data_IF_982638909331
#
_entry.id   IF_982638909331
#
_cell.length_a   1.000
_cell.length_b   1.000
_cell.length_c   1.000
_cell.angle_alpha   90.00
_cell.angle_beta   90.00
_cell.angle_gamma   90.00
#
_symmetry.space_group_name_H-M   'P 1'
#
loop_
_entity.id
_entity.type
_entity.pdbx_description
1 polymer ?
#
# COMPACT_ATOMS: atom_id res chain seq x y z
N UNK A 1 7.11 -13.14 6.03
CA UNK A 1 7.15 -11.84 4.83
C UNK A 1 6.07 -11.83 3.68
N UNK A 2 5.33 -10.63 3.03
CA UNK A 2 4.33 -10.94 2.82
C UNK A 2 3.75 -10.51 1.56
N UNK A 3 3.39 -11.24 0.76
CA UNK A 3 3.22 -11.30 -0.45
C UNK A 3 1.84 -10.11 -0.72
N UNK A 4 2.35 -8.95 -1.72
CA UNK A 4 1.27 -8.44 -1.66
C UNK A 4 0.19 -8.24 -2.46
N UNK A 5 0.27 -9.40 -3.70
CA UNK A 5 -1.48 -9.81 -4.07
C UNK A 5 -1.59 -10.43 -3.38
N UNK A 6 -1.20 -11.38 -2.19
CA UNK A 6 -1.82 -11.87 -1.04
C UNK A 6 -2.28 -10.87 0.21
N UNK A 7 -1.56 -9.55 0.23
CA UNK A 7 -2.10 -8.54 1.07
C UNK A 7 -3.55 -8.34 -0.18
N UNK A 8 -3.71 -7.60 -1.25
CA UNK A 8 -4.85 -7.40 -1.78
C UNK A 8 -5.69 -8.33 -1.59
N UNK A 9 -5.49 -9.53 -1.92
CA UNK A 9 -6.68 -10.79 -2.05
C UNK A 9 -7.73 -10.77 -0.49
N UNK A 10 -6.59 -10.94 0.42
CA UNK A 10 -6.85 -10.73 1.89
C UNK A 10 -7.92 -9.37 2.47
N UNK A 11 -7.28 -8.12 1.66
CA UNK A 11 -7.63 -7.18 2.11
C UNK A 11 -9.72 -7.13 1.10
N UNK A 12 -9.44 -7.85 0.35
CA UNK A 12 -10.48 -7.84 -0.74
C UNK A 12 -11.92 -8.52 0.02
N UNK A 13 -11.04 -9.49 0.58
CA UNK A 13 -12.17 -10.79 1.39
C UNK A 13 -12.60 -10.28 2.28
N UNK A 14 -11.81 -9.42 3.58
CA UNK A 14 -12.31 -8.57 4.95
C UNK A 14 -13.15 -7.54 4.76
N UNK A 15 -12.76 -6.65 3.11
CA UNK A 15 -13.64 -5.54 2.85
C UNK A 15 -15.43 -6.55 2.48
N UNK A 16 -15.02 -7.17 1.30
CA UNK A 16 -16.31 -8.04 1.23
C UNK A 16 -17.28 -8.83 2.26
N UNK A 17 -16.37 -8.89 3.55
CA UNK A 17 -17.48 -9.32 4.70
C UNK A 17 -17.74 -8.35 5.32
N UNK A 18 -17.24 -7.57 5.55
CA UNK A 18 -17.82 -5.90 6.05
C UNK A 18 -19.23 -5.38 5.50
N UNK A 19 -18.49 -5.75 4.31
CA UNK A 19 -19.95 -5.07 3.36
C UNK A 19 -21.19 -5.36 3.48
N UNK A 20 -21.14 -6.96 3.29
CA UNK A 20 -21.99 -8.04 3.51
C UNK A 20 -22.74 -7.92 4.83
N UNK A 21 -21.59 -7.50 6.03
CA UNK A 21 -22.51 -7.47 7.18
C UNK A 21 -23.11 -5.88 7.58
N UNK A 22 -22.83 -4.64 6.73
CA UNK A 22 -23.25 -3.78 6.53
C UNK A 22 -24.67 -3.63 5.96
N UNK A 23 -24.42 -4.19 4.87
CA UNK A 23 -25.56 -4.29 4.18
C UNK A 23 -27.04 -5.37 4.86
N UNK A 24 -26.34 -6.19 5.34
CA UNK A 24 -27.47 -6.79 5.80
C UNK A 24 -28.17 -5.97 6.99
N UNK A 25 -27.31 -5.53 8.03
CA UNK A 25 -27.61 -4.85 9.20
C UNK A 25 -28.54 -3.67 8.82
N UNK A 26 -28.18 -2.91 7.11
CA UNK A 26 -29.05 -1.68 7.22
C UNK A 26 -30.31 -2.46 6.20
N UNK A 27 -30.13 -2.85 5.96
CA UNK A 27 -31.61 -3.56 4.90
C UNK A 27 -32.52 -4.92 5.88
N UNK A 28 -32.09 -5.20 7.16
CA UNK A 28 -32.57 -5.85 7.93
C UNK A 28 -33.05 -7.32 7.52
N UNK A 29 -31.68 -7.56 6.64
CA UNK A 29 -31.78 -9.30 6.08
C UNK A 29 -30.60 -9.92 6.42
N UNK A 30 -30.63 -11.34 6.83
CA UNK A 30 -29.73 -12.30 6.68
C UNK A 30 -28.42 -12.13 5.26
N UNK A 31 -27.13 -12.64 6.17
CA UNK A 31 -25.83 -12.31 5.26
C UNK A 31 -26.09 -13.51 4.05
N UNK A 32 -26.68 -14.51 4.47
CA UNK A 32 -27.02 -15.42 3.14
C UNK A 32 -28.03 -14.76 2.05
N UNK A 33 -29.13 -13.80 2.49
CA UNK A 33 -29.71 -12.94 1.73
C UNK A 33 -29.36 -11.83 0.79
N UNK A 34 -28.12 -11.03 1.72
CA UNK A 34 -27.82 -10.27 0.98
C UNK A 34 -27.09 -10.53 0.09
N UNK A 35 -26.31 -11.97 -0.19
CA UNK A 35 -25.25 -12.69 -0.80
C UNK A 35 -25.95 -12.94 -2.43
N UNK A 36 -27.26 -13.53 -2.19
CA UNK A 36 -27.94 -14.22 -3.53
C UNK A 36 -28.62 -12.86 -4.21
N UNK A 37 -29.63 -11.50 -2.99
CA UNK A 37 -29.91 -10.64 -3.82
C UNK A 37 -28.84 -9.66 -4.04
N UNK A 38 -28.00 -9.03 -3.81
CA UNK A 38 -27.01 -8.14 -3.95
C UNK A 38 -25.56 -8.68 -4.19
N UNK A 39 -25.80 -10.39 -5.03
CA UNK A 39 -24.44 -10.46 -5.56
C UNK A 39 -23.56 -9.57 -6.52
N UNK A 40 -24.40 -9.00 -7.80
CA UNK A 40 -23.54 -8.98 -8.51
C UNK A 40 -23.12 -6.58 -8.00
N UNK A 41 -24.26 -6.12 -7.27
CA UNK A 41 -23.92 -4.93 -6.47
C UNK A 41 -22.27 -5.46 -6.08
N UNK A 42 -22.54 -6.29 -5.05
CA UNK A 42 -21.49 -6.51 -4.04
C UNK A 42 -20.00 -6.51 -5.34
N UNK A 43 -20.02 -7.19 -5.84
CA UNK A 43 -18.58 -7.78 -6.97
C UNK A 43 -18.09 -6.47 -7.69
N UNK A 44 -19.27 -5.89 -8.60
CA UNK A 44 -19.09 -4.58 -8.96
C UNK A 44 -18.34 -3.60 -8.26
N UNK A 45 -19.25 -3.51 -6.49
CA UNK A 45 -18.49 -2.29 -6.07
C UNK A 45 -17.30 -2.65 -5.46
N UNK A 46 -16.96 -4.19 -5.26
CA UNK A 46 -15.40 -4.30 -4.91
C UNK A 46 -15.05 -4.34 -6.13
N UNK A 47 -14.86 -4.68 -7.54
CA UNK A 47 -14.25 -4.08 -8.70
C UNK A 47 -14.02 -2.66 -8.94
N UNK A 48 -15.32 -1.76 -9.01
CA UNK A 48 -15.05 -0.33 -8.79
C UNK A 48 -13.67 0.30 -7.67
N UNK A 49 -14.17 -0.23 -6.41
CA UNK A 49 -13.34 -0.08 -4.84
C UNK A 49 -11.76 -0.11 -5.52
N UNK A 50 -11.66 -0.83 -5.72
CA UNK A 50 -10.11 -2.00 -6.40
C UNK A 50 -9.20 -1.31 -7.42
N UNK A 51 -10.29 -1.11 -8.91
CA UNK A 51 -9.75 -0.61 -9.82
C UNK A 51 -8.17 0.05 -9.92
N UNK A 52 -8.30 0.85 -9.19
CA UNK A 52 -6.56 2.08 -9.34
C UNK A 52 -5.82 1.32 -8.48
N UNK A 53 -5.87 0.59 -7.61
CA UNK A 53 -4.81 -0.13 -6.89
C UNK A 53 -4.47 -1.27 -7.49
N UNK A 54 -5.48 -2.04 -8.27
CA UNK A 54 -5.00 -3.43 -8.87
C UNK A 54 -3.79 -3.59 -10.34
N UNK A 55 -3.71 -2.09 -10.82
CA UNK A 55 -3.02 -1.79 -12.25
C UNK A 55 -1.51 -1.38 -10.81
N UNK A 56 -1.66 -1.05 -9.98
CA UNK A 56 -0.32 -0.59 -9.32
C UNK A 56 -0.41 -1.45 -8.69
N UNK A 57 -0.31 -2.21 -8.06
CA UNK A 57 -0.19 -3.58 -7.26
C UNK A 57 0.25 -4.62 -8.55
N UNK A 58 -0.63 -4.88 -9.80
CA UNK A 58 0.00 -5.77 -10.53
C UNK A 58 1.63 -5.51 -10.99
N UNK A 59 2.24 -3.94 -11.14
CA UNK A 59 2.96 -3.22 -11.48
C UNK A 59 4.02 -3.43 -10.47
N UNK A 60 3.90 -3.71 -9.07
CA UNK A 60 4.73 -4.13 -8.16
C UNK A 60 4.67 -5.29 -8.32
N UNK A 61 4.07 -6.40 -8.28
CA UNK A 61 4.50 -7.68 -8.24
C UNK A 61 5.26 -8.12 -9.49
N UNK A 62 5.06 -7.56 -10.69
CA UNK A 62 5.35 -7.74 -12.08
C UNK A 62 7.06 -7.02 -12.36
N UNK A 63 7.34 -5.93 -11.51
CA UNK A 63 8.76 -5.74 -11.41
C UNK A 63 9.83 -6.87 -10.66
N UNK A 64 11.10 -6.67 -11.71
CA UNK A 64 11.89 -7.58 -11.37
C UNK A 64 13.26 -7.08 -10.66
N UNK A 65 13.19 -5.24 -10.01
CA UNK A 65 14.25 -4.20 -9.26
C UNK A 65 13.38 -4.30 -7.89
N UNK A 66 14.18 -4.37 -6.97
CA UNK A 66 13.79 -3.96 -5.67
C UNK A 66 13.01 -2.33 -5.76
N UNK A 67 11.84 -2.10 -4.75
CA UNK A 67 11.13 -1.06 -4.94
C UNK A 67 11.52 -0.37 -3.64
N UNK A 68 11.86 0.73 -3.39
CA UNK A 68 11.26 1.84 -2.33
C UNK A 68 10.05 2.37 -2.60
N UNK A 69 9.37 1.83 -1.97
CA UNK A 69 8.31 2.48 -1.70
C UNK A 69 7.63 3.78 -1.02
N UNK A 70 7.16 5.21 -0.78
CA UNK A 70 7.00 5.81 -0.90
C UNK A 70 5.79 6.76 -0.12
N UNK A 71 4.57 6.04 0.48
CA UNK A 71 3.32 6.87 0.40
C UNK A 71 3.58 8.20 1.48
N UNK A 72 2.91 9.27 1.32
CA UNK A 72 3.35 10.19 1.61
C UNK A 72 2.01 11.05 1.59
N UNK A 73 2.03 12.19 2.41
CA UNK A 73 1.34 13.68 2.32
C UNK A 73 1.39 14.33 0.80
N UNK A 74 0.62 14.58 0.12
CA UNK A 74 0.82 15.56 -1.15
C UNK A 74 1.46 16.70 -0.84
N UNK A 75 2.82 17.26 -1.18
CA UNK A 75 3.50 18.41 -1.26
C UNK A 75 3.09 19.43 -0.96
N UNK A 76 1.56 19.67 -1.97
CA UNK A 76 0.96 20.88 -2.68
C UNK A 76 0.04 21.25 -1.75
N UNK A 77 -0.43 20.39 -0.66
CA UNK A 77 -1.41 21.04 0.57
C UNK A 77 -0.52 21.92 1.68
N UNK A 78 -1.85 22.67 1.79
CA UNK A 78 -1.62 23.72 3.28
C UNK A 78 -0.54 22.77 4.46
N UNK A 79 -1.50 21.95 4.85
CA UNK A 79 -1.29 20.60 6.24
C UNK A 79 -0.18 19.64 5.58
N UNK A 80 0.88 20.59 5.50
CA UNK A 80 2.30 19.73 5.59
C UNK A 80 2.80 18.91 6.14
N UNK A 81 2.94 17.17 5.63
CA UNK A 81 3.79 16.61 6.94
C UNK A 81 4.79 16.18 7.32
N UNK A 82 5.43 17.34 8.64
CA UNK A 82 6.61 16.97 8.82
C UNK A 82 7.58 16.07 8.51
N UNK A 83 7.28 14.71 9.35
CA UNK A 83 7.73 13.73 9.01
C UNK A 83 8.08 12.92 7.83
N UNK A 84 7.19 13.22 6.63
CA UNK A 84 7.48 12.63 5.42
C UNK A 84 8.42 14.15 4.68
N UNK A 85 8.61 15.10 4.99
CA UNK A 85 9.44 16.01 5.05
C UNK A 85 10.91 15.73 5.01
N UNK A 86 10.94 15.61 6.61
CA UNK A 86 12.02 14.78 7.19
C UNK A 86 12.67 13.78 7.05
N UNK A 87 11.58 12.74 6.18
CA UNK A 87 12.23 11.28 5.59
C UNK A 87 12.74 11.76 4.15
N UNK A 88 12.16 12.35 3.42
CA UNK A 88 12.28 12.80 2.03
C UNK A 88 14.08 12.55 1.55
N UNK A 89 14.87 13.30 2.35
CA UNK A 89 16.63 13.14 2.33
C UNK A 89 17.05 11.89 2.43
N UNK A 90 16.50 11.20 3.45
CA UNK A 90 16.80 9.73 3.06
C UNK A 90 16.31 8.67 1.88
N UNK A 91 15.52 9.29 1.53
CA UNK A 91 14.73 8.64 0.58
C UNK A 91 15.46 9.46 -0.53
N UNK A 92 16.19 10.18 -1.11
CA UNK A 92 16.82 11.07 -2.04
C UNK A 92 18.35 10.23 -2.11
N UNK A 93 19.04 10.00 -0.68
CA UNK A 93 20.02 9.05 -0.91
C UNK A 93 20.39 7.79 -1.47
N UNK A 94 18.90 7.19 -0.86
CA UNK A 94 18.90 5.59 -1.72
C UNK A 94 18.65 5.96 -3.23
N UNK A 95 18.42 6.37 -3.64
CA UNK A 95 17.44 6.84 -4.89
C UNK A 95 18.19 7.44 -5.72
N UNK A 96 19.51 8.07 -5.08
CA UNK A 96 20.85 8.21 -5.98
C UNK A 96 21.63 7.52 -5.60
N UNK A 97 21.99 6.90 -4.81
CA UNK A 97 23.17 5.93 -4.47
C UNK A 97 22.68 4.46 -5.56
N UNK A 98 21.48 4.20 -5.77
CA UNK A 98 21.47 2.88 -6.23
C UNK A 98 20.72 2.87 -7.67
N UNK A 99 19.99 4.02 -8.22
CA UNK A 99 19.72 4.74 -9.24
C UNK A 99 18.87 3.64 -9.83
N UNK A 100 19.18 3.28 -11.46
CA UNK A 100 18.46 2.26 -11.90
C UNK A 100 18.31 0.83 -11.16
N UNK A 101 19.12 0.96 -10.60
CA UNK A 101 19.00 -0.67 -9.50
C UNK A 101 17.66 -0.86 -8.80
N UNK A 102 17.47 0.16 -8.59
CA UNK A 102 15.83 -0.01 -7.89
C UNK A 102 15.05 0.82 -8.48
N UNK A 103 13.63 0.66 -8.22
CA UNK A 103 12.48 1.94 -8.21
C UNK A 103 12.35 1.96 -7.82
N UNK A 104 11.98 3.34 -7.42
CA UNK A 104 11.25 4.48 -6.94
C UNK A 104 10.11 4.96 -6.82
N UNK A 105 8.97 4.24 -5.88
CA UNK A 105 7.67 4.51 -6.01
C UNK A 105 6.79 5.42 -5.27
N UNK A 106 6.76 7.05 -5.84
CA UNK A 106 6.50 7.81 -4.90
C UNK A 106 4.79 7.83 -5.07
N UNK A 107 3.90 7.65 -4.06
CA UNK A 107 2.68 7.69 -4.41
C UNK A 107 1.88 8.71 -2.89
N UNK A 108 1.13 9.41 -3.40
CA UNK A 108 0.31 10.39 -2.45
C UNK A 108 -1.00 10.14 -1.68
N UNK A 109 -1.05 10.11 -0.20
CA UNK A 109 -2.06 8.92 0.04
C UNK A 109 -3.69 9.57 0.03
N UNK A 110 -3.74 10.43 -0.62
CA UNK A 110 -4.48 11.02 -0.76
C UNK A 110 -5.76 10.97 -2.37
N UNK A 111 -4.44 10.08 -2.89
CA UNK A 111 -4.86 9.23 -4.50
C UNK A 111 -6.26 8.25 -4.31
N UNK A 112 -6.38 8.21 -4.73
CA UNK A 112 -7.56 6.80 -5.15
C UNK A 112 -6.66 5.39 -4.63
N UNK A 113 -5.26 5.52 -5.51
CA UNK A 113 -4.37 3.69 -6.02
C UNK A 113 -3.54 4.60 -4.50
N UNK A 114 -3.15 5.35 -3.98
CA UNK A 114 -1.95 5.51 -2.77
C UNK A 114 -2.90 5.37 -1.29
N UNK A 115 -4.14 5.37 -1.07
CA UNK A 115 -4.86 5.73 -0.21
C UNK A 115 -5.21 4.46 -0.03
N UNK A 116 -5.88 3.50 -0.61
CA UNK A 116 -5.97 1.54 -0.86
C UNK A 116 -4.81 0.90 -0.82
N UNK A 117 -3.42 1.40 -1.36
CA UNK A 117 -2.37 0.92 -0.76
C UNK A 117 -1.89 0.92 0.40
N UNK A 118 -1.77 1.98 1.41
CA UNK A 118 -1.81 2.27 2.66
C UNK A 118 -2.38 1.43 3.39
N UNK A 119 -4.06 1.42 2.81
CA UNK A 119 -4.84 0.16 3.43
C UNK A 119 -4.16 -1.32 3.40
N UNK A 120 -3.81 -1.19 2.48
CA UNK A 120 -3.77 -2.95 2.01
C UNK A 120 -2.51 -2.97 3.02
N UNK A 121 -1.35 -2.54 3.00
CA UNK A 121 0.23 -2.87 3.61
C UNK A 121 -0.31 -2.52 5.17
N UNK A 122 -1.03 -1.21 5.45
CA UNK A 122 -0.96 -1.17 7.02
C UNK A 122 -1.66 -1.99 7.90
N UNK A 123 -2.82 -2.58 7.05
CA UNK A 123 -3.84 -3.37 7.66
C UNK A 123 -4.31 -2.79 9.42
N UNK A 124 -4.24 -1.71 9.63
CA UNK A 124 -4.73 -1.16 10.88
C UNK A 124 -6.11 -0.10 10.51
N UNK A 125 -6.91 -0.22 11.13
CA UNK A 125 -8.47 0.32 10.81
C UNK A 125 -8.02 1.57 11.60
N UNK A 126 -7.03 2.20 12.24
CA UNK A 126 -6.73 3.40 12.60
C UNK A 126 -7.27 4.41 12.01
N UNK A 127 -8.09 5.27 13.44
CA UNK A 127 -8.57 6.89 13.00
C UNK A 127 -7.74 7.33 11.96
N UNK A 128 -6.18 7.72 11.96
CA UNK A 128 -5.19 8.58 11.55
C UNK A 128 -4.15 7.27 11.03
N UNK A 129 -4.20 8.29 9.61
CA UNK A 129 -3.10 7.43 8.84
C UNK A 129 -1.65 7.92 9.66
N UNK A 130 -0.82 6.88 9.77
CA UNK A 130 0.56 7.29 10.15
C UNK A 130 1.72 7.39 9.05
N UNK A 131 1.66 8.59 8.46
CA UNK A 131 2.36 9.17 7.28
C UNK A 131 3.92 9.55 7.98
N UNK A 132 5.02 8.89 6.93
CA UNK A 132 4.65 8.26 5.90
C UNK A 132 4.94 6.83 6.03
N UNK A 133 3.91 6.31 5.06
CA UNK A 133 4.09 4.59 4.85
C UNK A 133 5.68 4.50 3.98
N UNK A 134 6.60 4.00 4.28
CA UNK A 134 7.63 3.86 3.58
C UNK A 134 7.61 2.25 3.34
N UNK A 135 8.63 1.35 2.49
CA UNK A 135 8.62 0.50 2.13
C UNK A 135 9.26 -0.64 1.22
N UNK A 136 10.49 -1.61 1.67
CA UNK A 136 11.10 -1.98 0.53
C UNK A 136 10.62 -3.74 0.03
N UNK A 137 10.30 -3.16 -1.46
CA UNK A 137 9.37 -4.53 -1.69
C UNK A 137 10.34 -5.40 -2.65
N UNK A 138 10.24 -6.06 -3.09
CA UNK A 138 11.23 -7.43 -3.68
C UNK A 138 10.14 -8.64 -4.30
N UNK A 139 9.72 -8.46 -5.74
CA UNK A 139 9.58 -9.91 -6.44
C UNK A 139 7.86 -9.79 -5.93
N UNK A 140 7.40 -8.90 -5.35
CA UNK A 140 5.96 -8.59 -4.88
C UNK A 140 5.84 -9.13 -3.39
N UNK A 141 7.22 -9.01 -2.59
CA UNK A 141 7.23 -9.31 -1.31
C UNK A 141 7.60 -8.54 -0.75
N UNK A 142 6.81 -8.01 0.14
CA UNK A 142 7.38 -6.68 1.65
C UNK A 142 8.36 -7.47 2.85
N UNK A 143 9.76 -6.58 2.55
CA UNK A 143 10.35 -7.02 2.81
C UNK A 143 10.56 -6.43 4.37
N UNK A 144 10.22 -5.25 4.63
CA UNK A 144 9.98 -4.04 5.82
C UNK A 144 9.16 -2.75 5.24
N UNK A 145 8.13 -2.58 6.19
CA UNK A 145 7.85 -1.44 6.39
C UNK A 145 7.57 -0.52 7.67
N UNK A 146 7.82 0.51 7.23
CA UNK A 146 7.50 1.87 8.49
C UNK A 146 6.53 2.78 8.25
N UNK A 147 5.83 2.99 9.13
CA UNK A 147 4.85 4.06 9.69
C UNK A 147 4.77 5.00 10.46
N UNK A 148 4.73 6.17 10.24
CA UNK A 148 4.61 7.00 10.85
C UNK A 148 6.24 8.17 11.51
N UNK A 149 6.51 7.30 10.43
CA UNK A 149 8.43 7.99 11.14
C UNK A 149 9.47 7.85 10.24
N UNK A 150 10.45 8.67 10.21
CA UNK A 150 11.76 8.77 9.59
C UNK A 150 12.36 7.48 9.68
N UNK A 151 13.18 7.25 8.41
CA UNK A 151 13.71 6.20 8.38
C UNK A 151 15.62 6.35 7.75
N UNK A 152 16.64 6.10 8.49
CA UNK A 152 17.88 6.87 8.28
C UNK A 152 17.85 5.68 6.89
N UNK A 153 18.76 6.32 5.77
CA UNK A 153 19.18 5.88 4.27
C UNK A 153 19.46 4.07 4.86
N UNK A 154 20.80 4.13 5.79
CA UNK A 154 21.65 3.00 6.50
C UNK A 154 20.20 1.53 7.01
N UNK A 155 19.26 1.86 6.89
CA UNK A 155 18.30 1.05 7.09
C UNK A 155 17.89 0.49 5.69
N UNK A 156 17.30 1.35 4.84
CA UNK A 156 16.74 1.13 4.05
C UNK A 156 17.62 0.11 3.16
N UNK A 157 19.07 0.52 2.97
CA UNK A 157 20.55 -0.12 2.41
C UNK A 157 20.09 -1.28 2.96
N UNK A 158 19.80 -1.44 4.39
CA UNK A 158 20.24 -3.11 5.24
C UNK A 158 18.98 -3.80 4.59
N UNK A 159 17.97 -3.37 3.91
CA UNK A 159 16.81 -4.40 3.46
C UNK A 159 17.14 -4.41 1.80
N UNK A 160 17.72 -3.38 1.34
CA UNK A 160 17.68 -3.37 -0.40
C UNK A 160 18.81 -4.21 -0.58
N UNK A 161 20.27 -4.76 0.61
CA UNK A 161 21.29 -5.51 0.23
C UNK A 161 20.91 -7.21 0.34
N UNK A 162 19.58 -7.41 1.06
CA UNK A 162 19.13 -8.72 0.87
C UNK A 162 18.56 -8.92 -0.14
N UNK A 163 18.56 -8.52 -1.18
CA UNK A 163 17.24 -8.56 -2.51
C UNK A 163 18.82 -9.27 -3.13
N UNK A 164 18.48 -10.35 -4.36
CA UNK A 164 19.40 -11.17 -4.61
C UNK A 164 20.19 -10.62 -6.36
N UNK A 165 19.94 -8.66 -6.14
CA UNK A 165 20.05 -8.61 -7.67
C UNK A 165 21.04 -6.97 -7.00
N UNK A 166 21.56 -6.77 -5.82
CA UNK A 166 22.33 -5.26 -5.18
C UNK A 166 23.32 -6.40 -4.44
N UNK A 167 24.06 -7.00 -5.68
CA UNK A 167 25.77 -7.16 -5.35
C UNK A 167 26.99 -5.55 -4.99
N UNK A 168 27.13 -5.75 -4.41
CA UNK A 168 28.29 -4.91 -4.26
C UNK A 168 29.38 -4.70 -5.04
#
# INVERSE_FOLDING_TARGET
MQDIIQLLSSHKEKFRQKLIEALAAKNSLTQEQVITEHKDFIEQYIIDKYENVDGLITRIAGTNRPILLSIRRDRAREDTCKLCEGNQPNIDEISKKYGDRIELIEIYEDKPEGGALYNIIFHDDAPEKKLPLTAIISRGEILKFWAGKTVEAAVYERYLKKTSRIDI
#
